data_IF_257003096228
#
_entry.id   IF_257003096228
#
_cell.length_a   1.000
_cell.length_b   1.000
_cell.length_c   1.000
_cell.angle_alpha   90.00
_cell.angle_beta   90.00
_cell.angle_gamma   90.00
#
_symmetry.space_group_name_H-M   'P 1'
#
loop_
_entity.id
_entity.type
_entity.pdbx_description
1 polymer ?
#
# COMPACT_ATOMS: atom_id res chain seq x y z
N UNK A 1 4.32 18.08 7.66
CA UNK A 1 3.50 17.74 6.42
C UNK A 1 3.92 18.87 5.43
N UNK A 2 4.06 17.65 4.04
CA UNK A 2 4.93 18.46 2.80
C UNK A 2 3.76 18.20 1.52
N UNK A 3 3.42 19.08 0.92
CA UNK A 3 3.08 19.15 -0.48
C UNK A 3 3.50 19.47 -1.81
N UNK A 4 3.48 18.76 -2.46
CA UNK A 4 4.55 19.23 -4.28
C UNK A 4 3.54 18.54 -5.58
N UNK A 5 3.03 19.49 -5.98
CA UNK A 5 1.99 19.13 -6.80
C UNK A 5 2.18 20.68 -8.24
N UNK A 6 2.12 19.93 -9.28
CA UNK A 6 2.14 20.76 -10.20
C UNK A 6 1.43 20.18 -11.87
N UNK A 7 0.72 21.07 -12.42
CA UNK A 7 -0.85 20.83 -13.67
C UNK A 7 0.05 19.44 -14.50
N UNK A 8 -0.27 18.47 -14.51
CA UNK A 8 0.50 17.64 -15.88
C UNK A 8 1.61 16.67 -14.48
N UNK A 9 1.42 17.02 -14.01
CA UNK A 9 2.97 16.02 -12.95
C UNK A 9 2.56 14.92 -12.08
N UNK A 10 0.85 15.52 -11.15
CA UNK A 10 0.62 15.05 -10.64
C UNK A 10 1.07 15.53 -8.80
N UNK A 11 0.26 14.85 -7.92
CA UNK A 11 1.03 15.74 -6.27
C UNK A 11 1.34 13.85 -5.48
N UNK A 12 2.58 14.82 -4.69
CA UNK A 12 2.82 14.07 -3.52
C UNK A 12 2.78 14.76 -2.35
N UNK A 13 2.62 13.88 -1.46
CA UNK A 13 2.00 14.04 -0.35
C UNK A 13 2.96 13.39 1.10
N UNK A 14 3.39 14.29 1.71
CA UNK A 14 4.01 13.80 3.13
C UNK A 14 3.57 13.96 4.19
N UNK A 15 3.18 12.95 5.05
CA UNK A 15 2.91 13.44 6.46
C UNK A 15 4.19 12.84 7.41
N UNK A 16 3.88 13.14 8.47
CA UNK A 16 4.88 12.12 10.11
C UNK A 16 4.38 12.62 11.13
N UNK A 17 4.20 11.34 11.95
CA UNK A 17 3.68 11.22 13.25
C UNK A 17 4.97 11.18 13.75
N UNK A 18 4.72 11.06 15.40
CA UNK A 18 5.52 10.87 16.43
C UNK A 18 5.11 9.59 16.86
N UNK A 19 5.58 8.46 17.15
CA UNK A 19 4.79 6.55 17.48
C UNK A 19 4.45 7.13 18.58
N UNK A 20 4.99 8.05 19.79
CA UNK A 20 4.43 7.85 21.23
C UNK A 20 3.89 8.84 21.48
N UNK A 21 2.67 9.29 20.80
CA UNK A 21 1.77 10.98 20.62
C UNK A 21 0.41 10.11 21.25
N UNK A 22 -0.77 10.85 22.05
CA UNK A 22 -1.67 10.14 22.33
C UNK A 22 -2.28 10.34 21.22
N UNK A 23 -2.13 11.44 20.61
CA UNK A 23 -3.57 11.82 19.27
C UNK A 23 -2.28 10.94 17.98
N UNK A 24 -1.41 10.17 18.14
CA UNK A 24 -1.37 9.21 16.76
C UNK A 24 -2.46 8.38 16.68
N UNK A 25 -2.95 8.06 15.32
CA UNK A 25 -4.76 7.61 15.14
C UNK A 25 -3.71 6.34 14.64
N UNK A 26 -4.77 5.53 14.77
CA UNK A 26 -4.08 3.69 14.46
C UNK A 26 -3.89 3.85 12.96
N UNK A 27 -3.01 2.50 12.43
CA UNK A 27 -2.70 2.62 11.66
C UNK A 27 -4.15 2.26 10.20
N UNK A 28 -5.04 1.41 11.31
CA UNK A 28 -6.59 1.00 10.16
C UNK A 28 -6.36 0.15 9.54
N UNK A 29 -7.38 -0.21 8.67
CA UNK A 29 -7.30 -1.31 7.80
C UNK A 29 -6.55 -0.83 6.11
N UNK A 30 -5.07 -0.86 6.03
CA UNK A 30 -4.04 -0.55 5.04
C UNK A 30 -4.23 -1.77 4.05
N UNK A 31 -4.30 -3.06 4.40
CA UNK A 31 -4.53 -3.67 3.69
C UNK A 31 -5.87 -3.76 2.75
N UNK A 32 -7.16 -3.80 3.43
CA UNK A 32 -8.35 -3.38 3.06
C UNK A 32 -8.90 -2.55 2.05
N UNK A 33 -7.60 -1.08 2.31
CA UNK A 33 -7.83 0.20 1.48
C UNK A 33 -7.21 0.23 0.14
N UNK A 34 -5.99 -0.66 0.26
CA UNK A 34 -5.33 -1.15 -0.87
C UNK A 34 -5.84 -1.91 -1.84
N UNK A 35 -6.73 -3.14 -1.20
CA UNK A 35 -7.55 -3.89 -2.42
C UNK A 35 -8.98 -2.72 -3.09
N UNK A 36 -9.08 -2.09 -1.54
CA UNK A 36 -10.67 -0.94 -2.67
C UNK A 36 -9.65 -0.55 -3.74
N UNK A 37 -8.68 0.58 -3.78
CA UNK A 37 -8.20 0.71 -4.67
C UNK A 37 -7.85 0.15 -6.19
N UNK A 38 -7.32 -1.62 -6.09
CA UNK A 38 -7.03 -2.12 -6.76
C UNK A 38 -8.42 -2.42 -7.67
N UNK A 39 -9.51 -2.46 -6.91
CA UNK A 39 -10.34 -3.37 -7.45
C UNK A 39 -11.24 -2.44 -8.00
N UNK A 40 -10.96 -0.77 -7.34
CA UNK A 40 -11.79 0.01 -8.40
C UNK A 40 -11.18 0.82 -9.27
N UNK A 41 -10.27 0.47 -9.40
CA UNK A 41 -9.11 1.35 -10.70
C UNK A 41 -7.89 0.08 -11.33
N UNK A 42 -8.52 -0.95 -11.59
CA UNK A 42 -7.60 -1.98 -12.24
C UNK A 42 -6.81 -1.61 -13.22
N UNK A 43 -6.65 -0.39 -14.09
CA UNK A 43 -5.97 -0.01 -15.02
C UNK A 43 -4.85 1.13 -14.53
N UNK A 44 -4.64 1.31 -13.08
CA UNK A 44 -3.82 2.33 -12.31
C UNK A 44 -3.00 1.36 -11.86
N UNK A 45 -1.53 1.48 -12.35
CA UNK A 45 -0.56 1.00 -12.13
C UNK A 45 -0.19 1.64 -10.47
N UNK A 46 -0.08 0.39 -9.28
CA UNK A 46 -0.23 1.02 -8.00
C UNK A 46 1.30 0.57 -7.96
N UNK A 47 2.23 1.20 -6.71
CA UNK A 47 3.20 1.20 -6.08
C UNK A 47 3.11 1.11 -4.20
N UNK A 48 2.86 -0.52 -3.52
CA UNK A 48 2.99 -0.35 -2.25
C UNK A 48 4.60 -0.48 -1.56
N UNK A 49 4.70 0.75 -0.54
CA UNK A 49 6.17 0.37 -0.16
C UNK A 49 6.21 0.50 1.05
N UNK A 50 6.34 -0.39 2.33
CA UNK A 50 6.24 -0.24 4.06
C UNK A 50 8.02 -0.92 4.29
N UNK A 51 8.23 -0.06 4.86
CA UNK A 51 9.58 0.00 5.53
C UNK A 51 9.56 0.34 6.98
N UNK A 52 10.18 -0.88 7.50
CA UNK A 52 10.72 -0.61 9.31
C UNK A 52 11.61 -1.27 9.21
N UNK A 53 12.48 -0.60 10.61
CA UNK A 53 13.93 -1.12 10.81
C UNK A 53 14.80 -1.56 10.15
N UNK A 54 14.73 -1.20 8.65
CA UNK A 54 15.55 -1.30 7.89
C UNK A 54 15.00 -2.50 6.79
N UNK A 55 14.35 -3.23 6.76
CA UNK A 55 13.33 -4.30 5.89
C UNK A 55 12.51 -3.51 5.10
N UNK A 56 12.16 -3.81 3.83
CA UNK A 56 11.16 -3.34 2.91
C UNK A 56 10.19 -4.33 2.57
N UNK A 57 8.90 -3.99 2.47
CA UNK A 57 8.17 -4.60 1.82
C UNK A 57 7.77 -3.98 0.63
N UNK A 58 7.83 -4.59 -0.86
CA UNK A 58 7.33 -3.83 -1.86
C UNK A 58 6.23 -4.63 -2.54
N UNK A 59 4.86 -4.32 -3.13
CA UNK A 59 4.02 -4.41 -3.83
C UNK A 59 3.64 -3.71 -5.01
N UNK A 60 4.05 -4.15 -5.96
CA UNK A 60 4.11 -3.30 -7.77
C UNK A 60 3.06 -4.14 -8.28
N UNK A 61 2.16 -3.73 -8.79
CA UNK A 61 1.32 -4.30 -9.53
C UNK A 61 1.39 -4.99 -10.72
N UNK A 62 2.57 -4.21 -11.63
CA UNK A 62 2.79 -4.45 -13.00
C UNK A 62 3.44 -5.52 -13.08
N UNK A 63 4.55 -5.86 -12.01
CA UNK A 63 5.87 -6.69 -11.22
C UNK A 63 4.85 -7.71 -11.32
N UNK A 64 3.43 -7.96 -10.60
CA UNK A 64 2.56 -8.90 -10.17
C UNK A 64 2.01 -9.23 -10.99
N UNK A 65 1.58 -8.52 -12.22
CA UNK A 65 0.63 -9.10 -13.53
C UNK A 65 1.74 -9.99 -14.04
N UNK A 66 3.01 -9.08 -14.43
CA UNK A 66 3.91 -10.10 -15.16
C UNK A 66 4.53 -11.82 -14.73
N UNK A 67 4.33 -11.92 -13.39
CA UNK A 67 4.13 -12.48 -12.85
C UNK A 67 3.76 -13.58 -12.66
N UNK A 68 2.11 -13.03 -12.76
CA UNK A 68 1.30 -14.51 -12.81
C UNK A 68 0.84 -14.09 -13.98
N UNK A 69 1.17 -13.77 -15.25
CA UNK A 69 0.98 -13.75 -16.66
C UNK A 69 -0.73 -13.60 -16.50
N UNK A 70 -1.19 -12.35 -15.99
CA UNK A 70 -2.75 -12.05 -15.60
C UNK A 70 -2.42 -10.45 -16.46
N UNK A 71 -3.56 -10.08 -16.66
CA UNK A 71 -3.49 -9.06 -17.26
C UNK A 71 -4.22 -8.13 -16.25
N UNK A 72 -4.91 -8.48 -15.43
CA UNK A 72 -5.66 -7.70 -13.99
C UNK A 72 -5.78 -8.53 -12.81
N UNK A 73 -5.42 -8.24 -11.73
CA UNK A 73 -4.86 -8.62 -10.57
C UNK A 73 -7.29 -8.67 -9.55
N UNK A 74 -8.01 -8.55 -10.64
CA UNK A 74 -9.55 -8.60 -10.13
C UNK A 74 -9.64 -9.85 -9.74
N UNK A 75 -9.04 -11.01 -10.00
CA UNK A 75 -9.56 -12.37 -9.00
C UNK A 75 -9.58 -12.02 -7.58
N UNK A 76 -10.72 -12.88 -7.21
CA UNK A 76 -11.09 -12.86 -5.83
C UNK A 76 -10.28 -12.90 -4.85
N UNK A 77 -9.62 -14.32 -5.24
CA UNK A 77 -8.60 -15.13 -4.47
C UNK A 77 -7.32 -14.71 -4.60
N UNK A 78 -6.60 -13.91 -5.74
CA UNK A 78 -5.84 -12.88 -5.92
C UNK A 78 -5.60 -11.39 -5.03
N UNK A 79 -7.19 -11.18 -4.88
CA UNK A 79 -6.99 -10.15 -3.75
C UNK A 79 -6.72 -10.24 -2.52
N UNK A 80 -7.67 -11.09 -2.04
CA UNK A 80 -7.71 -11.76 -0.71
C UNK A 80 -6.27 -12.30 -0.44
N UNK A 81 -5.67 -12.30 -1.00
CA UNK A 81 -4.34 -13.08 -0.45
C UNK A 81 -3.40 -11.55 -0.66
N UNK A 82 -3.31 -11.00 -1.41
CA UNK A 82 -3.03 -9.46 -1.41
C UNK A 82 -3.17 -8.49 -0.35
N UNK A 83 -4.38 -8.59 0.35
CA UNK A 83 -4.84 -8.34 1.49
C UNK A 83 -4.35 -8.34 2.76
N UNK A 84 -4.11 -10.03 3.00
CA UNK A 84 -4.13 -10.97 4.13
C UNK A 84 -2.42 -10.66 3.98
N UNK A 85 -1.34 -10.63 2.92
CA UNK A 85 -0.29 -10.42 2.78
C UNK A 85 0.26 -8.63 3.60
N UNK A 86 -0.49 -7.92 2.75
CA UNK A 86 -0.55 -6.50 3.79
C UNK A 86 -0.89 -6.08 5.22
N UNK A 87 -1.70 -7.26 5.73
CA UNK A 87 -2.07 -7.20 6.48
C UNK A 87 -0.69 -8.47 7.64
N UNK A 88 -0.23 -9.07 7.49
CA UNK A 88 0.75 -9.63 7.23
C UNK A 88 2.38 -8.97 7.98
N UNK A 89 2.27 -7.86 6.77
CA UNK A 89 3.74 -7.32 7.10
C UNK A 89 3.32 -6.22 7.62
N UNK A 90 2.19 -5.77 8.02
CA UNK A 90 1.85 -4.65 9.05
C UNK A 90 2.34 -5.21 10.47
N UNK A 91 1.47 -6.29 10.71
CA UNK A 91 1.20 -7.17 12.06
C UNK A 91 2.84 -7.77 12.42
N UNK A 92 3.34 -8.37 11.82
CA UNK A 92 4.82 -8.95 12.28
C UNK A 92 6.05 -7.91 12.26
N UNK A 93 5.87 -7.05 12.04
CA UNK A 93 6.64 -5.60 11.79
C UNK A 93 6.45 -4.27 13.00
N UNK A 94 5.36 -4.54 13.56
CA UNK A 94 4.80 -3.55 14.84
C UNK A 94 5.59 -3.56 15.63
N UNK A 95 6.70 -2.98 15.84
CA UNK A 95 7.14 -2.25 17.05
C UNK A 95 5.91 -1.30 17.37
N UNK A 96 4.93 -1.83 18.58
CA UNK A 96 5.02 -1.21 19.71
C UNK A 96 5.23 -0.11 20.53
#
# INVERSE_FOLDING_TARGET
>A
FKLDSSPGRGTVVKATFQLGHVDLPPMGDLGGTVIAFLAGHPDISFRYVHRINGDEFLLDTDELKENLEVEELTDPIIMKFLREKIGDVLSSNSVV
#
